data_IF_759601738961
#
_entry.id   IF_759601738961
#
_cell.length_a   1.000
_cell.length_b   1.000
_cell.length_c   1.000
_cell.angle_alpha   90.00
_cell.angle_beta   90.00
_cell.angle_gamma   90.00
#
_symmetry.space_group_name_H-M   'P 1'
#
loop_
_entity.id
_entity.type
_entity.pdbx_description
1 polymer ?
#
# COMPACT_ATOMS: atom_id res chain seq x y z
N UNK A 1 -7.10 0.57 -26.25
CA UNK A 1 -7.31 1.84 -26.74
C UNK A 1 -7.43 2.73 -26.36
N UNK A 2 -6.64 3.55 -26.28
CA UNK A 2 -7.44 5.19 -25.74
C UNK A 2 -8.31 5.51 -26.19
N UNK A 3 -9.75 6.01 -25.60
CA UNK A 3 -10.85 6.65 -26.02
C UNK A 3 -10.22 7.77 -26.26
N UNK A 4 -10.60 8.49 -28.06
CA UNK A 4 -10.77 9.97 -27.74
C UNK A 4 -11.10 10.55 -26.67
N UNK A 5 -10.41 11.86 -26.55
CA UNK A 5 -11.36 12.65 -25.45
C UNK A 5 -12.73 12.94 -25.48
N UNK A 6 -13.08 13.10 -27.26
CA UNK A 6 -14.72 13.88 -26.87
C UNK A 6 -15.45 12.60 -26.51
N UNK A 7 -15.05 11.62 -27.01
CA UNK A 7 -15.91 10.07 -26.73
C UNK A 7 -15.85 9.81 -24.88
N UNK A 8 -15.07 9.94 -24.46
CA UNK A 8 -14.79 10.69 -22.87
C UNK A 8 -15.98 11.07 -22.19
N UNK A 9 -15.89 12.54 -22.76
CA UNK A 9 -16.80 13.61 -22.17
C UNK A 9 -17.90 13.55 -22.69
N UNK A 10 -18.61 12.84 -23.52
CA UNK A 10 -20.08 12.03 -24.16
C UNK A 10 -20.29 11.11 -23.78
N UNK A 11 -19.72 10.33 -23.06
CA UNK A 11 -19.94 9.22 -21.94
C UNK A 11 -20.53 10.31 -20.85
N UNK A 12 -19.51 10.70 -20.17
CA UNK A 12 -19.93 11.17 -18.91
C UNK A 12 -21.16 12.40 -18.73
N UNK A 13 -20.70 13.03 -20.05
CA UNK A 13 -22.18 13.75 -20.22
C UNK A 13 -24.01 13.07 -20.49
N UNK A 14 -23.61 11.89 -21.07
CA UNK A 14 -25.01 10.91 -20.75
C UNK A 14 -24.98 9.98 -20.06
N UNK A 15 -24.41 10.19 -18.78
CA UNK A 15 -24.56 9.15 -17.90
C UNK A 15 -23.75 7.49 -18.23
N UNK A 16 -23.35 7.36 -19.29
CA UNK A 16 -22.77 6.25 -19.66
C UNK A 16 -21.62 5.84 -19.35
N UNK A 17 -21.66 5.52 -17.29
CA UNK A 17 -20.12 5.28 -16.81
C UNK A 17 -21.16 4.31 -15.97
N UNK A 18 -20.34 3.39 -15.36
CA UNK A 18 -20.15 2.79 -13.89
C UNK A 18 -19.54 3.73 -12.86
N UNK A 19 -19.55 3.58 -11.47
CA UNK A 19 -19.06 3.73 -10.47
C UNK A 19 -18.50 2.72 -9.69
N UNK A 20 -17.15 2.27 -9.55
CA UNK A 20 -16.44 1.45 -8.81
C UNK A 20 -16.18 1.80 -7.48
N UNK A 21 -16.23 0.94 -6.37
CA UNK A 21 -15.33 1.75 -5.24
C UNK A 21 -14.46 1.06 -4.94
N UNK A 22 -13.80 1.74 -4.83
CA UNK A 22 -11.89 0.96 -4.21
C UNK A 22 -11.31 1.15 -3.03
N UNK A 23 -10.70 0.39 -2.14
CA UNK A 23 -10.50 0.60 -0.48
C UNK A 23 -9.22 1.30 -0.85
N UNK A 24 -9.45 2.29 -0.24
CA UNK A 24 -7.89 3.12 0.68
C UNK A 24 -7.23 3.06 1.70
N UNK A 25 -5.95 2.70 1.62
CA UNK A 25 -5.41 2.89 2.99
C UNK A 25 -5.36 4.31 3.73
N UNK A 26 -5.41 4.14 5.14
CA UNK A 26 -4.67 5.44 5.93
C UNK A 26 -3.38 5.40 6.54
N UNK A 27 -2.37 6.35 6.37
CA UNK A 27 -1.57 6.54 7.35
C UNK A 27 -1.47 7.82 8.54
N UNK A 28 -1.69 7.19 9.66
CA UNK A 28 -1.67 8.59 10.55
C UNK A 28 -0.29 8.05 11.54
N UNK A 29 1.28 9.49 11.26
CA UNK A 29 2.11 9.35 11.71
C UNK A 29 2.37 9.97 13.57
N UNK A 30 2.78 9.33 14.07
CA UNK A 30 2.74 9.76 15.57
C UNK A 30 4.09 10.15 16.10
N UNK A 31 4.27 11.20 16.66
CA UNK A 31 5.46 11.58 17.32
C UNK A 31 5.11 10.49 18.63
N UNK A 32 6.21 9.79 19.28
CA UNK A 32 6.52 9.23 20.72
C UNK A 32 7.13 10.45 21.65
N UNK A 33 5.98 10.71 22.66
CA UNK A 33 6.75 11.44 23.50
C UNK A 33 7.99 10.53 24.22
N UNK A 34 8.95 11.15 24.60
CA UNK A 34 10.21 10.23 24.66
C UNK A 34 10.06 9.42 26.32
N UNK A 35 9.00 9.25 26.82
CA UNK A 35 8.44 8.41 28.10
C UNK A 35 7.80 7.27 27.50
N UNK A 36 7.15 7.38 26.44
CA UNK A 36 5.97 6.46 26.28
C UNK A 36 6.61 5.68 24.48
N UNK A 37 7.44 4.69 24.87
CA UNK A 37 7.04 3.24 23.61
C UNK A 37 6.19 2.95 24.12
N UNK A 38 4.91 3.03 23.17
CA UNK A 38 3.52 2.42 23.67
C UNK A 38 4.24 0.73 23.54
N UNK A 39 4.20 0.13 25.17
CA UNK A 39 4.51 -1.67 25.27
C UNK A 39 3.28 -1.67 24.56
N UNK A 40 2.93 -2.81 23.38
CA UNK A 40 1.99 -3.15 23.12
C UNK A 40 0.32 -2.63 23.62
N UNK A 41 -0.14 -2.48 22.72
CA UNK A 41 -1.62 -1.91 22.90
C UNK A 41 -2.56 -0.55 23.40
N UNK A 42 -1.29 0.08 23.87
CA UNK A 42 -1.77 1.63 23.93
C UNK A 42 -1.64 2.48 22.53
N UNK A 43 -2.48 2.93 22.31
CA UNK A 43 -2.76 3.80 20.81
C UNK A 43 -2.41 5.17 21.73
N UNK A 44 -0.72 5.64 20.89
CA UNK A 44 -1.26 7.33 21.00
C UNK A 44 -2.14 8.00 20.90
N UNK A 45 -2.22 9.12 21.44
CA UNK A 45 -3.33 10.06 21.62
C UNK A 45 -3.17 10.96 20.30
N UNK A 46 -4.50 11.68 20.07
CA UNK A 46 -4.80 12.31 18.70
C UNK A 46 -4.08 13.67 18.77
N UNK A 47 -3.40 13.72 20.25
CA UNK A 47 -2.44 14.97 20.31
C UNK A 47 -0.88 14.93 19.94
N UNK A 48 -0.75 13.73 19.48
CA UNK A 48 0.74 12.90 18.89
C UNK A 48 0.30 13.22 17.28
N UNK A 49 -0.75 13.25 16.75
CA UNK A 49 -0.42 13.42 15.15
C UNK A 49 0.47 13.70 14.54
N UNK A 50 1.45 13.77 13.68
CA UNK A 50 1.87 15.14 13.17
C UNK A 50 1.25 14.93 11.53
N UNK A 51 0.69 14.06 11.12
CA UNK A 51 0.53 14.31 9.74
C UNK A 51 -0.57 12.83 9.49
N UNK A 52 -1.56 12.71 8.21
CA UNK A 52 -2.49 11.93 8.13
C UNK A 52 -2.44 12.14 6.50
N UNK A 53 -2.09 10.65 6.29
CA UNK A 53 -1.90 10.47 4.77
C UNK A 53 -3.64 9.43 4.26
N UNK A 54 -3.49 9.44 2.50
CA UNK A 54 -4.14 8.56 2.26
C UNK A 54 -3.88 7.89 0.98
N UNK A 55 -4.10 6.66 0.94
CA UNK A 55 -3.43 5.70 -0.62
C UNK A 55 -4.18 4.93 -1.36
N UNK A 56 -4.64 4.97 -2.45
CA UNK A 56 -5.26 4.63 -3.37
C UNK A 56 -4.38 3.06 -3.44
N UNK A 57 -3.12 3.14 -4.21
CA UNK A 57 -2.51 1.76 -4.10
C UNK A 57 -1.60 0.95 -2.48
N UNK A 58 -0.63 1.97 -2.29
CA UNK A 58 0.35 1.71 -1.99
C UNK A 58 0.89 2.57 -0.36
N UNK A 59 1.32 2.36 0.89
CA UNK A 59 1.83 3.24 1.33
C UNK A 59 3.08 2.12 1.38
N UNK A 60 4.52 2.94 1.99
CA UNK A 60 5.40 2.12 2.36
C UNK A 60 6.71 3.15 2.57
N UNK A 61 7.74 2.23 3.50
CA UNK A 61 8.39 2.57 4.42
C UNK A 61 9.47 2.46 4.09
N UNK A 62 10.82 3.17 3.68
CA UNK A 62 12.35 2.88 2.95
C UNK A 62 13.42 3.92 4.36
N UNK A 63 14.39 3.35 4.11
CA UNK A 63 15.65 4.06 4.63
C UNK A 63 15.71 5.87 4.14
N UNK A 64 15.71 6.37 5.07
CA UNK A 64 15.58 8.11 4.67
C UNK A 64 16.92 8.74 4.20
N UNK A 65 18.11 8.05 4.67
CA UNK A 65 19.46 8.60 4.45
C UNK A 65 20.10 7.39 4.02
N UNK A 66 19.55 6.65 2.25
CA UNK A 66 20.59 5.08 2.47
C UNK A 66 22.10 5.50 2.12
N UNK A 67 22.57 6.73 1.90
CA UNK A 67 24.07 6.53 2.32
C UNK A 67 24.23 6.68 3.54
N UNK A 68 23.92 6.41 4.78
CA UNK A 68 24.05 6.33 5.92
C UNK A 68 23.61 4.91 6.42
N UNK A 69 22.80 4.59 6.22
CA UNK A 69 21.97 3.48 6.36
C UNK A 69 21.17 2.77 5.23
N UNK A 70 21.49 1.70 4.45
CA UNK A 70 20.69 1.46 3.30
C UNK A 70 19.79 0.33 3.56
N UNK A 71 19.82 -0.13 4.64
CA UNK A 71 18.74 -0.99 5.24
C UNK A 71 17.96 -0.53 6.84
N UNK A 72 17.04 -0.65 6.46
CA UNK A 72 15.61 -0.50 8.04
C UNK A 72 15.63 -1.40 8.81
N UNK A 73 15.62 -1.74 9.69
CA UNK A 73 14.74 -2.53 10.79
C UNK A 73 13.30 -1.71 11.21
N UNK A 74 12.56 -2.25 10.96
CA UNK A 74 10.95 -2.11 11.11
C UNK A 74 10.28 -2.84 11.96
N UNK A 75 9.86 -2.88 13.15
CA UNK A 75 8.63 -3.60 14.24
C UNK A 75 7.67 -3.38 13.63
N UNK A 76 6.72 -4.40 13.10
CA UNK A 76 5.70 -4.92 12.56
C UNK A 76 4.44 -4.86 13.82
N UNK A 77 3.74 -4.38 14.22
CA UNK A 77 2.53 -4.78 15.38
C UNK A 77 1.33 -4.96 14.50
N UNK A 78 0.32 -5.97 14.67
CA UNK A 78 -0.53 -5.99 13.79
C UNK A 78 -1.64 -6.74 15.13
N UNK A 79 -2.90 -5.53 15.03
CA UNK A 79 -3.99 -5.96 15.96
C UNK A 79 -3.91 -6.28 17.44
N UNK A 80 -2.24 -5.82 17.78
CA UNK A 80 -2.34 -5.30 19.19
C UNK A 80 -0.63 -6.48 19.68
N UNK A 81 -0.38 -7.11 18.22
CA UNK A 81 0.50 -7.99 18.67
C UNK A 81 1.65 -7.89 17.90
N UNK A 82 2.75 -7.90 18.50
CA UNK A 82 4.34 -7.78 17.38
C UNK A 82 4.43 -9.02 16.82
N UNK A 83 4.48 -8.75 15.58
CA UNK A 83 4.75 -10.48 14.82
C UNK A 83 5.93 -10.05 13.99
N UNK A 84 6.74 -9.43 13.58
CA UNK A 84 7.99 -9.61 13.14
C UNK A 84 8.66 -8.08 13.17
N UNK A 85 9.66 -8.27 13.07
CA UNK A 85 10.82 -7.03 12.67
C UNK A 85 11.55 -7.19 11.21
N UNK A 86 10.97 -6.58 10.87
CA UNK A 86 11.30 -6.75 9.43
C UNK A 86 13.03 -5.92 9.35
N UNK A 87 13.68 -6.69 8.63
CA UNK A 87 15.19 -6.54 8.22
C UNK A 87 15.35 -5.93 6.45
N UNK A 88 15.54 -4.91 6.34
CA UNK A 88 15.58 -5.36 4.75
C UNK A 88 15.52 -3.13 4.35
N UNK A 89 15.28 -3.29 3.01
CA UNK A 89 15.08 -2.21 1.76
C UNK A 89 14.12 -1.17 2.52
N UNK A 90 12.83 -2.24 3.58
CA UNK A 90 11.33 -1.69 4.10
C UNK A 90 10.68 -2.18 3.66
N UNK A 91 9.16 -1.79 3.73
CA UNK A 91 8.17 -2.60 3.85
C UNK A 91 7.00 -1.81 3.57
N UNK A 92 5.99 -2.83 2.72
CA UNK A 92 5.27 -2.07 1.70
C UNK A 92 3.65 -2.67 2.27
N UNK A 93 2.95 -1.67 2.17
CA UNK A 93 1.36 -1.94 3.24
C UNK A 93 0.51 -1.39 1.58
N UNK A 94 -0.06 -2.52 1.14
CA UNK A 94 -0.54 -2.42 0.02
C UNK A 94 -2.58 -2.89 -0.50
N UNK A 95 -2.89 -1.91 -1.26
CA UNK A 95 -5.01 -2.09 -1.46
C UNK A 95 -4.63 -3.48 -2.50
N UNK A 96 -5.92 -3.90 -2.64
CA UNK A 96 -5.99 -4.68 -3.57
C UNK A 96 -5.39 -4.41 -5.15
N UNK A 97 -5.88 -2.91 -4.84
CA UNK A 97 -5.12 -2.18 -6.34
C UNK A 97 -3.86 -1.78 -6.15
N UNK A 98 -3.44 -1.83 -5.52
CA UNK A 98 -1.90 -1.62 -5.76
C UNK A 98 -1.55 -2.77 -5.48
N UNK A 99 -1.76 -3.71 -5.22
CA UNK A 99 -1.54 -5.40 -5.57
C UNK A 99 -0.84 -6.00 -6.71
N UNK A 100 -0.99 -4.63 -8.06
CA UNK A 100 -0.76 -4.96 -9.38
C UNK A 100 0.26 -3.98 -9.33
N UNK A 101 0.67 -3.33 -8.21
CA UNK A 101 2.02 -2.15 -8.28
C UNK A 101 3.29 -2.28 -7.63
N UNK A 102 3.54 -1.63 -6.81
CA UNK A 102 4.61 -1.80 -6.05
C UNK A 102 5.07 -3.37 -5.26
N UNK A 103 3.84 -3.80 -4.94
CA UNK A 103 3.22 -4.81 -3.87
C UNK A 103 4.64 -5.78 -4.50
N UNK A 104 3.40 -5.73 -6.10
CA UNK A 104 3.91 -6.79 -6.78
C UNK A 104 5.47 -7.58 -6.94
N UNK A 105 6.04 -6.24 -7.11
CA UNK A 105 7.74 -6.24 -7.07
C UNK A 105 8.55 -6.56 -6.09
N UNK A 106 7.52 -6.97 -5.04
CA UNK A 106 8.10 -7.11 -3.94
C UNK A 106 7.62 -8.51 -3.53
N UNK A 107 6.91 -9.16 -4.63
CA UNK A 107 6.31 -10.37 -4.89
C UNK A 107 5.14 -10.88 -3.79
N UNK A 108 4.39 -9.56 -3.73
CA UNK A 108 3.24 -9.69 -3.00
C UNK A 108 2.21 -10.44 -3.80
N UNK A 109 1.06 -11.02 -3.91
CA UNK A 109 0.01 -11.25 -4.27
C UNK A 109 -0.69 -10.21 -4.87
N UNK A 110 -1.22 -11.17 -6.39
CA UNK A 110 -2.06 -10.28 -7.20
C UNK A 110 -3.59 -10.45 -6.33
N UNK A 111 -4.47 -9.25 -6.05
CA UNK A 111 -5.56 -9.46 -5.37
C UNK A 111 -6.76 -8.55 -6.20
N UNK A 112 -7.63 -9.71 -6.77
CA UNK A 112 -8.77 -8.90 -7.06
C UNK A 112 -9.45 -7.74 -6.66
N UNK A 113 -9.31 -6.38 -7.18
CA UNK A 113 -9.80 -5.27 -6.69
C UNK A 113 -11.34 -5.18 -6.16
N UNK A 114 -12.02 -6.05 -6.43
CA UNK A 114 -13.55 -6.56 -5.98
C UNK A 114 -13.47 -7.02 -3.96
N UNK A 115 -12.25 -7.28 -3.32
CA UNK A 115 -11.58 -7.90 -2.22
C UNK A 115 -11.31 -7.10 -1.70
N UNK A 116 -11.93 -6.81 -0.20
CA UNK A 116 -10.91 -6.08 0.38
C UNK A 116 -10.18 -6.49 1.27
N UNK A 117 -8.91 -6.16 1.16
CA UNK A 117 -7.41 -6.71 2.30
C UNK A 117 -6.37 -5.74 2.41
N UNK A 118 -5.67 -6.41 3.13
CA UNK A 118 -4.31 -5.11 2.80
C UNK A 118 -3.16 -6.13 3.06
N UNK A 119 -2.34 -6.08 1.83
CA UNK A 119 -1.11 -6.84 1.91
C UNK A 119 -0.51 -6.09 2.37
N UNK A 120 1.00 -7.07 3.08
CA UNK A 120 2.44 -6.30 3.56
C UNK A 120 3.18 -7.71 3.17
N UNK A 121 4.30 -6.80 2.72
CA UNK A 121 5.35 -7.48 1.85
C UNK A 121 6.53 -6.42 2.29
N UNK A 122 7.84 -6.98 2.82
CA UNK A 122 9.32 -6.35 3.04
C UNK A 122 9.55 -6.78 1.60
N UNK A 123 10.57 -5.38 1.60
CA UNK A 123 11.24 -4.86 0.09
C UNK A 123 12.52 -5.79 0.66
N UNK A 124 13.23 -6.70 0.01
CA UNK A 124 14.47 -6.91 0.04
C UNK A 124 15.22 -7.70 1.53
N UNK A 125 13.83 -8.34 2.01
CA UNK A 125 13.57 -8.99 3.75
C UNK A 125 15.37 -9.56 3.68
N UNK A 126 15.91 -9.28 4.63
CA UNK A 126 17.55 -10.12 4.86
C UNK A 126 17.05 -11.66 5.55
N UNK A 127 16.04 -11.58 5.56
CA UNK A 127 15.44 -13.06 6.61
C UNK A 127 14.36 -14.05 5.08
N UNK A 128 15.44 -15.04 5.31
CA UNK A 128 14.70 -16.50 4.05
C UNK A 128 13.14 -16.71 4.38
N UNK A 129 12.68 -16.28 5.79
CA UNK A 129 11.54 -16.87 5.92
C UNK A 129 10.58 -15.37 5.87
N UNK A 130 10.91 -14.57 5.52
CA UNK A 130 9.82 -13.68 5.12
C UNK A 130 9.01 -14.40 4.24
N UNK A 131 7.61 -14.02 3.80
CA UNK A 131 6.67 -14.04 3.19
C UNK A 131 5.65 -12.52 3.37
N UNK A 132 4.98 -12.06 1.79
CA UNK A 132 3.81 -11.60 1.96
C UNK A 132 2.42 -11.89 2.65
N UNK A 133 2.18 -11.34 3.49
CA UNK A 133 0.86 -11.57 4.36
C UNK A 133 -0.50 -10.65 3.67
N UNK A 134 -1.49 -11.42 3.75
CA UNK A 134 -2.92 -10.70 3.12
C UNK A 134 -3.60 -10.90 4.61
N UNK A 135 -4.01 -9.73 5.26
CA UNK A 135 -4.90 -9.10 6.37
C UNK A 135 -5.85 -9.01 5.98
N UNK A 136 -7.22 -8.87 6.95
CA UNK A 136 -8.36 -8.38 7.25
C UNK A 136 -8.14 -7.41 6.59
N UNK A 137 -9.47 -6.52 6.53
CA UNK A 137 -9.33 -4.98 5.91
C UNK A 137 -10.04 -4.55 7.27
N UNK A 138 -9.99 -5.26 8.06
CA UNK A 138 -9.99 -4.19 9.55
C UNK A 138 -9.09 -4.31 10.26
N UNK A 139 -7.90 -5.07 9.87
CA UNK A 139 -6.32 -4.87 10.38
C UNK A 139 -5.95 -3.56 11.23
N UNK A 140 -5.35 -3.51 11.73
CA UNK A 140 -5.01 -2.14 12.67
C UNK A 140 -3.06 -2.46 12.63
N UNK A 141 -2.40 -1.81 11.41
CA UNK A 141 -1.06 -2.44 11.61
C UNK A 141 -0.41 -0.93 12.26
N UNK A 142 0.58 -1.12 13.06
CA UNK A 142 1.77 -0.43 13.70
C UNK A 142 3.10 -0.93 13.52
N UNK A 143 3.51 0.70 12.78
CA UNK A 143 5.18 0.05 12.32
C UNK A 143 6.05 1.14 12.88
N UNK A 144 7.11 0.29 13.99
CA UNK A 144 8.07 1.28 14.14
C UNK A 144 9.97 0.95 13.85
N UNK A 145 10.22 2.24 13.56
CA UNK A 145 11.18 2.42 12.96
C UNK A 145 12.49 1.68 14.44
N UNK A 146 13.10 1.15 14.27
CA UNK A 146 13.95 0.63 14.95
C UNK A 146 15.51 0.89 15.05
N UNK A 147 16.22 1.50 16.40
CA UNK A 147 17.71 1.47 16.12
C UNK A 147 17.97 3.15 16.44
N UNK A 148 19.30 3.29 15.89
CA UNK A 148 19.72 4.66 16.72
C UNK A 148 19.16 5.63 15.54
N UNK A 149 19.29 7.43 16.21
CA UNK A 149 18.50 8.20 15.79
C UNK A 149 19.05 8.05 13.93
N UNK A 150 20.50 7.75 13.45
CA UNK A 150 20.58 8.06 12.10
C UNK A 150 20.09 6.80 11.28
N UNK A 151 18.95 6.03 11.83
CA UNK A 151 18.06 4.96 11.04
C UNK A 151 16.66 5.56 10.73
N UNK A 152 16.90 6.97 10.70
CA UNK A 152 15.28 7.37 10.04
C UNK A 152 14.51 6.64 8.56
N UNK A 153 13.72 6.10 8.42
CA UNK A 153 12.76 5.74 7.80
C UNK A 153 11.76 7.29 6.81
N UNK A 154 11.74 6.73 5.55
CA UNK A 154 10.46 7.59 4.64
C UNK A 154 9.23 7.53 4.63
N UNK A 155 8.38 7.79 4.73
CA UNK A 155 7.27 7.60 4.30
C UNK A 155 6.85 7.77 3.00
N UNK A 156 6.03 6.77 2.19
CA UNK A 156 5.68 7.39 0.80
C UNK A 156 4.49 6.56 0.58
N UNK A 157 3.65 7.68 -0.15
CA UNK A 157 2.10 7.20 -0.70
C UNK A 157 2.00 7.33 -2.03
N UNK A 158 1.49 6.17 -2.87
CA UNK A 158 1.14 5.96 -4.08
C UNK A 158 2.62 6.80 -5.21
N UNK A 159 3.64 6.56 -4.52
CA UNK A 159 5.11 7.41 -5.19
C UNK A 159 4.95 8.55 -4.64
N UNK A 160 4.65 9.50 -3.82
CA UNK A 160 4.57 10.33 -3.96
C UNK A 160 5.35 10.60 -2.32
N UNK A 161 6.24 11.47 -1.48
CA UNK A 161 7.11 11.64 -0.33
C UNK A 161 5.99 12.22 0.79
N UNK A 162 6.35 11.45 1.55
CA UNK A 162 5.31 11.68 2.84
C UNK A 162 6.52 12.02 3.90
N UNK A 163 5.87 11.87 5.76
CA UNK A 163 7.09 12.44 6.50
C UNK A 163 7.94 11.59 6.55
N UNK A 164 9.26 11.99 7.35
CA UNK A 164 10.10 11.04 7.81
C UNK A 164 10.16 10.79 9.29
N UNK A 165 10.84 9.74 9.90
CA UNK A 165 10.17 8.92 11.02
C UNK A 165 11.31 8.40 11.46
N UNK A 166 11.66 9.16 12.56
CA UNK A 166 13.10 8.65 13.87
C UNK A 166 12.32 7.58 14.35
N UNK A 167 13.40 6.75 14.66
CA UNK A 167 12.99 5.70 16.05
C UNK A 167 12.38 6.23 17.58
N UNK A 168 11.37 5.71 17.76
CA UNK A 168 10.20 6.24 18.51
C UNK A 168 9.66 6.92 18.24
N UNK A 169 9.28 7.24 16.99
CA UNK A 169 8.23 7.19 15.96
C UNK A 169 7.21 6.15 15.42
N UNK A 170 5.88 6.35 15.31
CA UNK A 170 5.36 5.34 14.64
C UNK A 170 4.20 6.10 13.56
N UNK A 171 4.02 4.72 12.68
CA UNK A 171 3.35 4.62 12.04
C UNK A 171 2.14 3.66 11.85
N UNK A 172 1.00 4.33 12.12
CA UNK A 172 -0.50 3.19 12.19
C UNK A 172 -0.90 3.73 11.01
N UNK A 173 -1.14 2.31 10.15
CA UNK A 173 -1.76 2.05 9.30
C UNK A 173 -3.44 1.06 9.02
N UNK A 174 -4.29 1.67 8.58
CA UNK A 174 -5.44 0.81 8.41
C UNK A 174 -6.16 1.12 7.33
N UNK A 175 -7.75 0.76 7.02
CA UNK A 175 -8.18 1.00 5.95
C UNK A 175 -9.02 2.32 6.65
N UNK A 176 -8.80 3.16 5.34
CA UNK A 176 -9.35 4.46 5.17
C UNK A 176 -10.85 4.56 5.65
N UNK A 177 -11.51 5.50 6.09
CA UNK A 177 -13.27 5.59 6.50
C UNK A 177 -13.55 5.89 4.99
N UNK A 178 -13.23 6.17 4.11
CA UNK A 178 -13.74 6.63 2.60
C UNK A 178 -12.95 5.75 1.79
N UNK A 179 -13.75 5.19 0.54
CA UNK A 179 -13.17 4.75 -0.65
C UNK A 179 -13.11 5.61 -1.83
N UNK A 180 -12.26 5.45 -2.65
CA UNK A 180 -11.72 6.06 -4.16
C UNK A 180 -13.17 5.36 -5.58
N UNK A 181 -13.86 6.63 -5.66
CA UNK A 181 -14.38 6.29 -6.79
C UNK A 181 -14.16 6.26 -8.07
N UNK A 182 -14.27 5.06 -8.91
CA UNK A 182 -13.55 5.33 -10.18
C UNK A 182 -14.51 5.23 -11.21
N UNK A 183 -14.30 6.12 -12.06
CA UNK A 183 -15.52 5.66 -13.02
C UNK A 183 -14.84 5.30 -14.25
N UNK A 184 -16.03 4.24 -14.47
CA UNK A 184 -15.54 3.16 -15.50
C UNK A 184 -16.56 3.27 -16.86
N UNK A 185 -15.94 3.81 -17.71
CA UNK A 185 -16.69 4.13 -18.84
C UNK A 185 -16.66 2.82 -20.03
N UNK A 186 -15.95 1.64 -19.76
CA UNK A 186 -16.31 0.16 -20.59
C UNK A 186 -17.20 -0.08 -19.33
N UNK A 187 -18.88 -0.61 -20.60
CA UNK A 187 -19.20 -1.38 -19.87
C UNK A 187 -19.21 -2.95 -19.58
N UNK A 188 -19.03 -3.17 -18.34
CA UNK A 188 -18.31 -4.74 -17.93
C UNK A 188 -16.67 -4.30 -18.43
N UNK A 189 -15.64 -4.08 -18.16
CA UNK A 189 -14.63 -4.29 -18.54
C UNK A 189 -13.83 -5.37 -17.76
N UNK A 190 -13.33 -6.61 -18.32
CA UNK A 190 -13.06 -7.69 -18.03
C UNK A 190 -11.49 -7.46 -16.97
N UNK A 191 -11.13 -7.51 -15.54
CA UNK A 191 -10.13 -7.44 -14.71
C UNK A 191 -9.66 -8.47 -15.63
N UNK A 192 -9.48 -9.68 -15.63
CA UNK A 192 -8.58 -10.66 -16.02
C UNK A 192 -8.33 -10.61 -17.30
N UNK A 193 -8.29 -9.87 -18.80
CA UNK A 193 -8.03 -9.92 -19.71
C UNK A 193 -7.33 -8.68 -19.53
N UNK A 194 -7.65 -7.44 -18.66
CA UNK A 194 -6.64 -6.44 -18.69
C UNK A 194 -5.64 -6.81 -18.09
N UNK A 195 -5.91 -7.88 -17.25
CA UNK A 195 -4.33 -8.76 -15.97
C UNK A 195 -3.31 -9.25 -17.20
N UNK A 196 -3.71 -10.44 -17.76
CA UNK A 196 -2.86 -10.92 -18.71
C UNK A 196 -2.79 -10.01 -19.79
N UNK A 197 -3.18 -9.02 -20.78
CA UNK A 197 -2.63 -8.31 -21.31
C UNK A 197 -2.10 -7.27 -20.59
N UNK A 198 -1.55 -7.11 -20.19
CA UNK A 198 -0.44 -5.85 -18.62
C UNK A 198 0.49 -6.90 -18.49
N UNK A 199 0.66 -8.26 -17.98
CA UNK A 199 1.30 -9.14 -17.36
C UNK A 199 1.79 -9.84 -18.32
N UNK A 200 1.25 -9.88 -19.83
CA UNK A 200 1.76 -10.96 -21.03
C UNK A 200 1.54 -12.80 -20.76
N UNK A 201 0.30 -13.18 -19.62
CA UNK A 201 0.45 -14.03 -19.58
C UNK A 201 0.47 -14.96 -20.17
N UNK A 202 -0.18 -14.77 -21.26
CA UNK A 202 -0.93 -15.61 -22.21
C UNK A 202 0.40 -15.75 -23.59
N UNK A 203 1.55 -15.11 -23.53
CA UNK A 203 2.32 -14.75 -24.51
C UNK A 203 1.58 -14.81 -25.75
N UNK A 204 2.54 -15.45 -26.98
CA UNK A 204 1.70 -15.52 -28.26
C UNK A 204 0.28 -15.91 -28.77
N UNK A 205 -0.53 -16.83 -27.25
CA UNK A 205 -1.59 -17.08 -27.34
C UNK A 205 -3.02 -15.60 -27.30
N UNK A 206 -2.41 -14.35 -26.69
CA UNK A 206 -3.74 -13.68 -26.81
C UNK A 206 -3.57 -12.56 -27.98
N UNK A 207 -2.33 -13.04 -29.03
CA UNK A 207 -2.55 -11.94 -30.31
C UNK A 207 -3.19 -13.16 -31.19
N UNK A 208 -3.47 -14.58 -30.76
CA UNK A 208 -4.54 -15.12 -31.72
C UNK A 208 -5.77 -15.12 -31.28
N UNK A 209 -6.32 -15.00 -30.31
CA UNK A 209 -7.70 -14.79 -30.40
C UNK A 209 -8.18 -13.55 -31.30
N UNK A 210 -9.63 -14.09 -32.04
CA UNK A 210 -10.44 -13.38 -32.60
C UNK A 210 -11.15 -12.37 -32.16
N UNK A 211 -10.79 -11.19 -32.06
CA UNK A 211 -12.15 -10.32 -31.51
C UNK A 211 -13.50 -10.90 -31.39
N UNK A 212 -14.18 -11.51 -30.69
CA UNK A 212 -15.49 -11.72 -30.22
C UNK A 212 -16.23 -10.62 -30.04
#
# INVERSE_FOLDING_TARGET
GLLHNDTIWTRILEDHFAMERRMMLQAVVHRADALTCPVSGTLPDDSSVIERHWALNDIYLRPYREDLAPTCTLELEIDGEVVDQVRGDGLILATPTGSTGYAMAAGGPILHPGIDAIIVSAICPMSLSSRPIVLPPRSRLVIWPLGDSHRQVKLWKDGAAGEVMAPGECCVIQRAPHHALMVQLEQNPSYYRTLSRKLHWAGSLVDSMPSL
#
